data_IF_433218068917
#
_entry.id   IF_433218068917
#
_cell.length_a   1.000
_cell.length_b   1.000
_cell.length_c   1.000
_cell.angle_alpha   90.00
_cell.angle_beta   90.00
_cell.angle_gamma   90.00
#
_symmetry.space_group_name_H-M   'P 1'
#
loop_
_entity.id
_entity.type
_entity.pdbx_description
1 polymer ?
#
# COMPACT_ATOMS: atom_id res chain seq x y z
N UNK A 1 4.15 -36.01 -8.30
CA UNK A 1 4.61 -36.00 -9.83
C UNK A 1 4.23 -35.21 -10.13
N UNK A 2 2.80 -34.28 -10.27
CA UNK A 2 2.34 -33.05 -10.60
C UNK A 2 3.02 -31.92 -10.18
N UNK A 3 2.62 -31.64 -8.72
CA UNK A 3 2.91 -31.06 -7.65
C UNK A 3 5.18 -30.89 -8.28
N UNK A 4 5.37 -31.61 -8.21
CA UNK A 4 6.86 -31.89 -8.15
C UNK A 4 7.19 -31.22 -9.75
N UNK A 5 6.61 -31.39 -10.54
CA UNK A 5 6.76 -30.83 -11.69
C UNK A 5 6.07 -29.44 -11.61
N UNK A 6 5.76 -28.71 -11.06
CA UNK A 6 5.20 -27.46 -10.51
C UNK A 6 5.83 -26.80 -9.81
N UNK A 7 7.02 -27.20 -9.04
CA UNK A 7 7.69 -26.61 -8.15
C UNK A 7 8.74 -26.69 -9.32
N UNK A 8 9.53 -27.44 -9.92
CA UNK A 8 10.09 -27.44 -10.68
C UNK A 8 10.37 -26.21 -11.87
N UNK A 9 8.90 -26.19 -12.36
CA UNK A 9 8.70 -24.85 -13.53
C UNK A 9 8.56 -23.98 -12.66
N UNK A 10 8.08 -22.91 -11.54
CA UNK A 10 8.82 -22.08 -10.64
C UNK A 10 10.09 -21.84 -10.27
N UNK A 11 10.55 -23.10 -10.22
CA UNK A 11 12.15 -22.38 -9.67
C UNK A 11 12.79 -22.00 -11.09
N UNK A 12 12.36 -22.52 -12.30
CA UNK A 12 13.32 -22.01 -13.78
C UNK A 12 12.59 -20.80 -14.09
N UNK A 13 11.51 -20.03 -13.27
CA UNK A 13 10.81 -18.71 -14.09
C UNK A 13 9.59 -19.08 -14.99
N UNK A 14 9.22 -20.44 -15.26
CA UNK A 14 8.27 -21.20 -15.84
C UNK A 14 7.27 -20.99 -15.62
N UNK A 15 6.41 -19.63 -14.42
CA UNK A 15 5.24 -19.65 -14.16
C UNK A 15 4.23 -19.97 -15.21
N UNK A 16 3.73 -19.74 -16.40
CA UNK A 16 2.91 -20.06 -17.31
C UNK A 16 3.05 -21.54 -17.39
N UNK A 17 4.28 -22.43 -17.40
CA UNK A 17 4.02 -23.92 -17.10
C UNK A 17 3.86 -24.43 -16.11
N UNK A 18 3.87 -23.59 -14.97
CA UNK A 18 3.80 -24.45 -13.79
C UNK A 18 2.09 -24.09 -13.33
N UNK A 19 1.57 -23.51 -14.01
CA UNK A 19 -0.10 -23.36 -13.95
C UNK A 19 -0.56 -25.07 -13.68
N UNK A 20 -0.71 -25.51 -15.50
CA UNK A 20 -1.52 -27.15 -15.74
C UNK A 20 -1.29 -27.65 -15.02
N UNK A 21 0.33 -28.06 -14.15
CA UNK A 21 0.74 -29.09 -13.00
C UNK A 21 0.35 -28.76 -12.06
N UNK A 22 0.20 -27.65 -11.45
CA UNK A 22 -0.71 -27.05 -9.95
C UNK A 22 -2.04 -27.32 -9.61
N UNK A 23 -2.46 -26.94 -11.22
CA UNK A 23 -4.15 -27.43 -11.47
C UNK A 23 -4.20 -28.45 -11.48
N UNK A 24 -3.52 -29.62 -12.11
CA UNK A 24 -3.64 -30.64 -12.00
C UNK A 24 -3.53 -31.49 -10.42
N UNK A 25 -2.60 -31.20 -9.89
CA UNK A 25 -2.56 -31.96 -8.50
C UNK A 25 -3.47 -31.26 -7.59
N UNK A 26 -4.18 -29.96 -7.35
CA UNK A 26 -5.36 -29.62 -6.77
C UNK A 26 -6.60 -30.46 -7.28
N UNK A 27 -6.67 -31.14 -8.07
CA UNK A 27 -7.71 -31.69 -8.84
C UNK A 27 -7.68 -33.15 -8.13
N UNK A 28 -6.51 -33.58 -8.09
CA UNK A 28 -6.37 -34.88 -7.48
C UNK A 28 -6.44 -34.98 -5.90
N UNK A 29 -6.15 -33.77 -5.19
CA UNK A 29 -5.85 -33.81 -3.94
C UNK A 29 -6.62 -32.25 -3.45
N UNK A 30 -8.19 -32.11 -3.44
CA UNK A 30 -8.63 -30.35 -3.69
C UNK A 30 -8.20 -29.84 -1.98
N UNK A 31 -8.60 -30.58 -1.05
CA UNK A 31 -8.11 -30.03 0.13
C UNK A 31 -6.66 -29.65 0.81
N UNK A 32 -5.94 -30.16 0.06
CA UNK A 32 -4.07 -30.11 0.26
C UNK A 32 -3.78 -28.66 0.58
N UNK A 33 -3.84 -28.13 1.14
CA UNK A 33 -3.44 -26.92 1.61
C UNK A 33 -1.90 -26.13 0.67
N UNK A 34 -1.11 -27.26 0.75
CA UNK A 34 0.26 -27.14 0.24
C UNK A 34 0.16 -27.53 -1.10
N UNK A 35 -0.99 -27.79 -1.99
CA UNK A 35 -1.34 -27.98 -3.29
C UNK A 35 -1.80 -26.76 -3.47
N UNK A 36 -2.71 -26.11 -2.86
CA UNK A 36 -3.60 -25.30 -3.17
C UNK A 36 -2.30 -23.48 -3.06
N UNK A 37 -1.84 -23.58 -2.35
CA UNK A 37 -1.01 -22.83 -1.79
C UNK A 37 0.27 -22.44 -3.30
N UNK A 38 0.44 -23.61 -3.83
CA UNK A 38 1.71 -24.21 -5.18
C UNK A 38 0.96 -23.71 -6.59
N UNK A 39 -0.36 -24.16 -6.43
CA UNK A 39 -1.70 -23.14 -7.58
C UNK A 39 -1.45 -22.03 -7.61
N UNK A 40 -1.80 -21.39 -6.31
CA UNK A 40 -2.12 -20.23 -6.02
C UNK A 40 -0.43 -19.07 -6.32
N UNK A 41 0.73 -19.72 -6.00
CA UNK A 41 1.57 -18.99 -6.44
C UNK A 41 1.88 -18.74 -8.01
N UNK A 42 1.69 -20.15 -8.43
CA UNK A 42 1.83 -20.26 -9.58
C UNK A 42 1.31 -18.84 -10.66
N UNK A 43 -0.65 -19.29 -10.23
CA UNK A 43 -1.23 -18.03 -10.85
C UNK A 43 -0.34 -17.00 -10.87
N UNK A 44 -0.05 -16.41 -9.71
CA UNK A 44 0.53 -14.90 -9.56
C UNK A 44 1.45 -14.91 -9.95
N UNK A 45 2.57 -15.76 -9.86
CA UNK A 45 3.85 -15.59 -10.72
C UNK A 45 3.31 -15.70 -12.70
N UNK A 46 2.53 -16.36 -13.27
CA UNK A 46 1.93 -16.14 -14.39
C UNK A 46 1.01 -14.70 -14.61
N UNK A 47 0.76 -13.64 -13.53
CA UNK A 47 0.22 -12.86 -14.06
C UNK A 47 -1.21 -13.07 -13.55
N UNK A 48 -1.65 -13.50 -13.35
CA UNK A 48 -3.16 -14.83 -13.90
C UNK A 48 -3.80 -13.67 -12.03
N UNK A 49 -4.06 -12.87 -11.87
CA UNK A 49 -4.36 -12.04 -10.45
C UNK A 49 -5.70 -12.41 -9.92
N UNK A 50 -6.49 -12.44 -10.47
CA UNK A 50 -8.37 -12.83 -10.25
C UNK A 50 -7.49 -14.38 -9.78
N UNK A 51 -7.45 -15.66 -10.45
CA UNK A 51 -7.05 -16.59 -10.28
C UNK A 51 -6.37 -16.74 -9.16
N UNK A 52 -5.33 -15.84 -8.68
CA UNK A 52 -4.52 -15.97 -7.76
C UNK A 52 -5.48 -15.58 -6.57
N UNK A 53 -5.59 -14.60 -6.48
CA UNK A 53 -6.82 -14.22 -5.26
C UNK A 53 -7.81 -15.37 -4.82
N UNK A 54 -8.62 -16.23 -5.83
CA UNK A 54 -9.41 -17.38 -5.91
C UNK A 54 -8.51 -18.40 -4.36
N UNK A 55 -7.56 -18.57 -5.31
CA UNK A 55 -7.10 -19.70 -4.50
C UNK A 55 -6.03 -19.28 -3.74
N UNK A 56 -5.75 -18.33 -3.62
CA UNK A 56 -5.03 -17.79 -1.85
C UNK A 56 -6.41 -17.47 -0.95
N UNK A 57 -7.51 -17.03 -1.54
CA UNK A 57 -8.87 -17.34 -0.31
C UNK A 57 -8.80 -18.93 -0.12
N UNK A 58 -8.57 -19.51 -1.14
CA UNK A 58 -9.04 -21.36 -1.08
C UNK A 58 -8.15 -21.75 0.70
N UNK A 59 -6.73 -21.17 0.21
CA UNK A 59 -5.51 -21.36 0.78
C UNK A 59 -5.74 -20.78 2.63
N UNK A 60 -6.02 -19.80 2.73
CA UNK A 60 -6.69 -19.09 3.94
C UNK A 60 -7.94 -19.55 4.62
N UNK A 61 -9.15 -20.19 3.72
CA UNK A 61 -9.69 -21.14 3.88
C UNK A 61 -9.57 -22.93 4.94
N UNK A 62 -8.48 -23.23 4.39
CA UNK A 62 -8.01 -23.96 5.03
C UNK A 62 -6.80 -24.35 6.13
N UNK A 63 -6.08 -22.93 5.78
CA UNK A 63 -5.40 -23.20 6.94
C UNK A 63 -4.87 -21.02 6.93
N UNK A 64 -5.98 -20.63 8.18
CA UNK A 64 -6.14 -19.05 8.26
C UNK A 64 -4.87 -18.51 8.83
N UNK A 65 -4.15 -19.24 9.63
CA UNK A 65 -2.83 -18.59 9.90
C UNK A 65 -1.61 -18.25 8.73
N UNK A 66 -1.77 -19.01 8.13
CA UNK A 66 -1.03 -19.01 6.95
C UNK A 66 -0.74 -17.09 6.30
N UNK A 67 0.70 -16.64 7.02
CA UNK A 67 0.71 -15.19 6.80
C UNK A 67 1.40 -14.99 5.00
N UNK A 68 1.55 -15.56 4.83
CA UNK A 68 2.58 -15.77 3.00
C UNK A 68 1.24 -15.85 2.30
N UNK A 69 0.43 -16.58 2.66
CA UNK A 69 -1.09 -17.11 1.92
C UNK A 69 -1.59 -15.54 2.13
N UNK A 70 -2.01 -15.19 3.26
CA UNK A 70 -2.15 -13.28 3.21
C UNK A 70 -1.89 -12.76 2.55
N UNK A 71 -0.73 -12.40 2.86
CA UNK A 71 0.34 -11.23 1.93
C UNK A 71 -0.47 -11.12 0.33
N UNK A 72 0.12 -12.71 0.35
CA UNK A 72 0.01 -12.62 -1.18
C UNK A 72 -1.27 -12.05 -2.04
N UNK A 73 -2.57 -12.97 -0.91
CA UNK A 73 -3.93 -12.85 -1.19
C UNK A 73 -4.14 -11.20 -1.47
N UNK A 74 -3.21 -10.33 -0.27
CA UNK A 74 -3.56 -9.06 -0.74
C UNK A 74 -3.04 -8.32 -1.58
N UNK A 75 -1.74 -9.16 -2.44
CA UNK A 75 -1.09 -8.14 -3.41
C UNK A 75 -2.28 -8.57 -4.42
N UNK A 76 -2.25 -9.81 -4.67
CA UNK A 76 -3.18 -10.31 -5.59
C UNK A 76 -5.01 -9.06 -5.99
N UNK A 77 -5.19 -8.97 -4.75
CA UNK A 77 -6.53 -7.79 -4.07
C UNK A 77 -6.10 -6.59 -5.01
N UNK A 78 -4.87 -5.98 -4.42
CA UNK A 78 -4.59 -4.55 -5.30
C UNK A 78 -4.69 -4.92 -6.27
N UNK A 79 -3.65 -5.84 -7.15
CA UNK A 79 -3.92 -6.04 -8.23
C UNK A 79 -5.04 -6.03 -9.30
N UNK A 80 -5.94 -6.61 -8.56
CA UNK A 80 -7.16 -6.70 -9.00
C UNK A 80 -8.01 -5.61 -8.96
N UNK A 81 -7.43 -4.41 -8.24
CA UNK A 81 -8.07 -3.15 -7.81
C UNK A 81 -9.17 -2.76 -6.21
N UNK A 82 -9.30 -4.25 -6.11
CA UNK A 82 -9.78 -4.48 -4.74
C UNK A 82 -8.97 -4.37 -3.30
N UNK A 83 -8.70 -2.89 -2.94
CA UNK A 83 -8.30 -2.16 -2.04
C UNK A 83 -8.60 -1.98 -0.79
N UNK A 84 -10.18 -2.18 -0.72
CA UNK A 84 -10.56 -2.43 0.32
C UNK A 84 -10.65 -3.93 0.90
N UNK A 85 -10.69 -5.04 0.29
CA UNK A 85 -10.78 -5.99 0.33
C UNK A 85 -8.80 -6.41 0.90
N UNK A 86 -8.15 -5.89 0.29
CA UNK A 86 -7.07 -6.09 -0.04
C UNK A 86 -6.23 -5.22 2.05
N UNK A 87 -6.82 -4.43 1.86
CA UNK A 87 -6.85 -3.80 3.43
C UNK A 87 -6.85 -4.66 4.25
N UNK A 88 -8.40 -4.96 4.56
CA UNK A 88 -9.07 -6.01 5.44
C UNK A 88 -8.17 -7.35 5.66
N UNK A 89 -7.96 -8.17 4.67
CA UNK A 89 -6.92 -9.02 4.82
C UNK A 89 -5.44 -8.81 5.50
N UNK A 90 -4.90 -7.56 5.13
CA UNK A 90 -3.81 -7.30 6.07
C UNK A 90 -4.17 -7.10 7.43
N UNK A 91 -5.01 -6.31 7.67
CA UNK A 91 -5.45 -5.64 9.09
C UNK A 91 -5.68 -7.32 9.71
N UNK A 92 -6.74 -7.86 9.03
CA UNK A 92 -6.64 -9.23 10.04
C UNK A 92 -5.47 -10.34 10.20
N UNK A 93 -4.77 -10.15 9.65
CA UNK A 93 -3.32 -10.85 9.55
C UNK A 93 -2.24 -9.97 10.49
N UNK A 94 -2.41 -8.98 10.69
CA UNK A 94 -1.37 -7.95 10.45
C UNK A 94 -0.17 -8.48 12.13
N UNK A 95 -0.64 -9.24 13.01
CA UNK A 95 -0.12 -9.86 14.03
C UNK A 95 1.10 -10.55 12.85
N UNK A 96 0.68 -11.39 12.02
CA UNK A 96 1.48 -12.94 11.48
C UNK A 96 2.43 -11.79 10.40
N UNK A 97 2.03 -11.04 9.97
CA UNK A 97 3.07 -10.80 8.67
C UNK A 97 4.08 -10.07 8.94
N UNK A 98 5.52 -10.45 8.39
CA UNK A 98 6.45 -9.15 8.86
C UNK A 98 6.36 -7.73 8.56
N UNK A 99 6.47 -7.01 9.64
CA UNK A 99 6.50 -5.52 9.29
C UNK A 99 6.46 -5.16 8.46
N UNK A 100 7.96 -5.42 8.01
CA UNK A 100 8.39 -4.95 6.60
C UNK A 100 7.98 -4.94 5.25
N UNK A 101 6.84 -6.55 5.41
CA UNK A 101 6.26 -6.83 4.11
C UNK A 101 4.97 -5.89 4.26
N UNK A 102 4.28 -6.06 5.55
CA UNK A 102 2.82 -5.30 5.22
C UNK A 102 2.85 -3.78 5.26
N UNK A 103 3.72 -3.25 6.10
CA UNK A 103 3.86 -2.00 5.60
C UNK A 103 3.76 -0.98 4.06
N UNK A 104 4.85 -1.82 3.18
CA UNK A 104 4.87 -2.02 1.70
C UNK A 104 3.57 -2.21 1.70
N UNK A 105 2.91 -3.83 2.13
CA UNK A 105 1.28 -4.14 1.31
C UNK A 105 0.16 -2.78 1.45
N UNK A 106 0.46 -2.19 2.51
CA UNK A 106 -0.48 -1.35 3.30
C UNK A 106 -0.32 0.15 2.08
N UNK A 107 0.85 0.58 2.09
CA UNK A 107 0.69 1.71 1.40
C UNK A 107 0.37 1.22 -0.18
N UNK A 108 0.89 0.24 -0.81
CA UNK A 108 -0.11 -0.08 -2.06
C UNK A 108 -1.12 -0.60 -2.14
N UNK A 109 -2.10 -0.57 -0.76
CA UNK A 109 -3.28 -1.03 -0.90
C UNK A 109 -4.07 0.60 -0.46
N UNK A 110 -3.32 1.25 -0.46
CA UNK A 110 -4.23 2.87 -0.68
C UNK A 110 -4.04 3.79 0.78
N UNK A 111 -3.16 3.00 1.59
CA UNK A 111 -2.98 3.52 2.72
C UNK A 111 -1.54 3.86 3.15
N UNK A 112 -0.91 4.78 2.87
CA UNK A 112 0.46 4.92 2.64
C UNK A 112 1.07 5.42 3.77
N UNK A 113 0.10 6.46 4.24
CA UNK A 113 0.80 6.88 5.66
C UNK A 113 0.33 5.55 7.18
N UNK A 114 -0.59 4.83 6.51
CA UNK A 114 -0.38 3.81 7.82
C UNK A 114 0.71 2.86 7.59
N UNK A 115 1.25 2.62 6.25
CA UNK A 115 1.78 1.72 5.61
C UNK A 115 4.07 2.55 5.50
N UNK A 116 3.75 3.82 6.08
CA UNK A 116 4.81 4.44 6.84
C UNK A 116 5.03 4.35 7.99
N UNK A 117 4.01 4.42 8.88
CA UNK A 117 3.86 4.28 10.23
C UNK A 117 4.81 2.73 10.44
N UNK A 118 4.35 1.95 10.36
CA UNK A 118 4.50 0.75 10.85
C UNK A 118 6.18 0.46 10.10
N UNK A 119 6.30 1.20 8.75
CA UNK A 119 7.54 0.58 8.18
C UNK A 119 8.56 1.65 9.16
N UNK A 120 8.52 2.60 9.35
CA UNK A 120 9.44 3.71 10.38
C UNK A 120 9.42 2.43 11.72
N UNK A 121 8.11 1.99 12.25
CA UNK A 121 8.13 1.10 13.82
C UNK A 121 9.57 0.00 13.24
N UNK A 122 9.06 -0.70 11.80
CA UNK A 122 10.21 -2.04 11.61
C UNK A 122 11.30 -1.43 11.50
N UNK A 123 12.03 -0.29 10.98
CA UNK A 123 13.04 0.18 11.07
C UNK A 123 14.04 0.68 12.50
N UNK A 124 13.56 0.73 13.31
CA UNK A 124 13.73 0.89 14.48
C UNK A 124 13.82 -0.56 15.34
N UNK A 125 14.07 -1.52 14.54
CA UNK A 125 13.89 -3.01 15.26
C UNK A 125 15.07 -3.52 15.14
N UNK A 126 16.10 -4.55 15.30
CA UNK A 126 17.63 -4.74 15.88
C UNK A 126 17.55 -5.91 14.36
N UNK A 127 16.34 -6.32 13.82
CA UNK A 127 16.60 -6.74 12.52
C UNK A 127 15.92 -6.06 11.30
N UNK A 128 16.13 -4.39 11.28
CA UNK A 128 15.84 -3.70 10.16
C UNK A 128 17.15 -3.79 9.52
N UNK A 129 16.78 -4.15 7.93
CA UNK A 129 17.68 -4.13 7.07
C UNK A 129 17.41 -2.96 5.95
N UNK A 130 18.31 -3.23 5.15
CA UNK A 130 18.36 -2.42 3.43
C UNK A 130 16.90 -2.57 2.86
N UNK A 131 16.31 -3.76 3.21
CA UNK A 131 15.10 -3.75 2.36
C UNK A 131 14.01 -3.32 3.25
N UNK A 132 13.94 -2.82 4.87
CA UNK A 132 13.28 -2.47 5.58
C UNK A 132 13.29 -1.20 4.98
N UNK A 133 14.47 -0.54 5.09
CA UNK A 133 14.56 1.28 4.67
C UNK A 133 14.28 1.63 3.30
N UNK A 134 14.44 0.32 2.26
CA UNK A 134 13.56 0.33 1.05
C UNK A 134 12.50 -0.13 0.62
N UNK A 135 11.81 -0.48 1.19
CA UNK A 135 10.28 -0.08 1.52
C UNK A 135 9.81 1.01 2.16
N UNK A 136 10.23 1.64 3.17
CA UNK A 136 9.84 2.60 3.53
C UNK A 136 10.40 3.98 2.86
N UNK A 137 11.15 3.72 2.02
CA UNK A 137 11.24 4.89 0.46
C UNK A 137 10.20 4.57 -0.32
N UNK A 138 10.50 3.57 -0.72
CA UNK A 138 9.29 3.60 -1.56
C UNK A 138 7.78 3.84 -0.69
N UNK A 139 7.45 3.80 0.17
CA UNK A 139 6.24 4.28 1.00
C UNK A 139 6.15 5.63 1.23
N UNK A 140 7.25 6.08 1.66
CA UNK A 140 7.24 7.69 1.32
C UNK A 140 7.30 8.21 0.27
N UNK A 141 7.40 7.81 -0.80
CA UNK A 141 6.89 8.08 -2.72
C UNK A 141 5.49 7.49 -3.02
N UNK A 142 4.48 6.51 -2.49
CA UNK A 142 3.83 6.60 -2.69
C UNK A 142 2.82 7.70 -1.57
N UNK A 143 3.49 7.86 -0.78
CA UNK A 143 2.76 9.11 0.31
C UNK A 143 2.68 10.58 -0.71
N UNK A 144 3.70 10.64 -1.31
CA UNK A 144 4.18 11.35 -1.89
C UNK A 144 5.38 12.78 -1.23
N UNK A 145 5.43 12.14 -0.24
CA UNK A 145 7.05 12.55 0.32
C UNK A 145 8.17 12.35 -0.34
N UNK A 146 8.35 12.89 -1.24
CA UNK A 146 9.85 12.73 -2.35
C UNK A 146 10.78 13.04 -1.54
N UNK A 147 10.93 14.22 -0.57
CA UNK A 147 12.32 14.43 0.28
C UNK A 147 12.54 13.11 1.06
N UNK A 148 11.85 12.92 1.89
CA UNK A 148 11.60 11.63 3.04
C UNK A 148 12.39 10.08 1.84
N UNK A 149 11.58 10.15 0.98
CA UNK A 149 12.00 9.19 -0.29
C UNK A 149 13.32 9.16 -0.34
N UNK A 150 14.05 10.22 -0.79
CA UNK A 150 15.10 10.58 -1.57
C UNK A 150 16.11 10.48 -0.70
N UNK A 151 16.35 10.99 0.95
CA UNK A 151 16.51 10.23 2.09
C UNK A 151 16.73 9.36 2.33
N UNK A 152 15.49 8.54 2.54
CA UNK A 152 15.82 7.06 3.02
C UNK A 152 16.66 6.45 2.06
N UNK A 153 16.48 6.40 0.44
CA UNK A 153 17.02 6.05 -0.41
C UNK A 153 18.51 5.65 -0.35
N UNK A 154 18.92 7.22 0.25
CA UNK A 154 20.16 7.12 0.29
C UNK A 154 21.10 6.98 1.15
N UNK A 155 20.35 6.02 2.47
CA UNK A 155 21.64 5.70 2.87
C UNK A 155 21.99 4.25 2.90
N UNK A 156 20.90 3.71 1.48
CA UNK A 156 21.66 2.31 1.11
C UNK A 156 22.50 2.68 -0.04
N UNK A 157 22.06 3.99 -0.97
CA UNK A 157 22.43 4.52 -2.32
C UNK A 157 23.19 5.60 -2.36
N UNK A 158 24.36 5.49 -3.53
CA UNK A 158 24.96 6.63 -4.02
C UNK A 158 24.09 7.56 -4.53
N UNK A 159 24.31 9.17 -4.22
CA UNK A 159 23.18 9.99 -4.63
C UNK A 159 22.82 10.14 -6.23
N UNK A 160 23.38 9.85 -7.05
CA UNK A 160 22.75 9.39 -8.51
C UNK A 160 22.05 8.23 -8.44
N UNK A 161 22.15 6.74 -7.87
CA UNK A 161 21.20 5.71 -7.89
C UNK A 161 20.28 6.14 -6.96
N UNK A 162 20.35 7.00 -5.89
CA UNK A 162 19.36 7.52 -5.50
C UNK A 162 17.77 8.39 -6.52
N UNK A 163 18.84 9.56 -6.89
CA UNK A 163 17.72 10.32 -7.69
C UNK A 163 17.06 9.12 -9.21
N UNK A 164 17.79 8.42 -9.57
CA UNK A 164 17.34 7.40 -10.52
C UNK A 164 16.32 6.45 -10.14
N UNK A 165 16.39 6.13 -8.64
CA UNK A 165 15.23 5.67 -8.38
C UNK A 165 14.29 6.14 -7.55
N UNK A 166 14.24 7.33 -7.20
CA UNK A 166 13.01 8.20 -7.11
C UNK A 166 12.42 8.60 -8.45
N UNK A 167 13.05 9.05 -9.11
CA UNK A 167 12.51 9.11 -11.02
C UNK A 167 11.87 7.96 -11.10
N UNK A 168 12.22 6.07 -10.73
CA UNK A 168 11.87 5.12 -11.22
C UNK A 168 10.69 5.17 -10.63
N UNK A 169 10.21 5.59 -9.16
CA UNK A 169 9.22 5.18 -8.38
C UNK A 169 7.97 6.61 -7.86
N UNK A 170 8.48 7.99 -9.37
CA UNK A 170 7.80 8.45 -9.21
C UNK A 170 6.63 7.79 -10.65
N UNK A 171 7.96 7.35 -11.72
CA UNK A 171 6.58 6.42 -12.70
C UNK A 171 5.69 5.46 -11.99
N UNK A 172 6.15 4.93 -11.27
CA UNK A 172 5.75 3.51 -10.55
C UNK A 172 4.20 3.88 -9.61
N UNK A 173 4.69 5.27 -8.77
CA UNK A 173 3.35 5.79 -7.93
C UNK A 173 2.43 6.45 -8.96
N UNK A 174 2.59 6.22 -10.10
CA UNK A 174 1.34 6.75 -11.11
C UNK A 174 0.86 5.63 -11.97
N UNK A 175 0.23 4.23 -11.48
CA UNK A 175 0.01 3.33 -12.62
C UNK A 175 -1.09 3.55 -13.76
N UNK A 176 -1.11 2.63 -14.88
CA UNK A 176 -2.15 3.13 -15.70
C UNK A 176 -3.35 1.88 -15.07
N UNK A 177 -2.84 1.16 -14.29
CA UNK A 177 -3.72 -0.01 -14.10
C UNK A 177 -3.59 -0.72 -12.99
N UNK A 178 -4.56 -0.78 -11.93
CA UNK A 178 -4.57 -1.71 -11.09
C UNK A 178 -3.08 -2.67 -10.73
N UNK A 179 -3.10 -3.47 -11.63
CA UNK A 179 -2.00 -4.71 -11.66
C UNK A 179 -0.64 -4.20 -11.80
N UNK A 180 -0.71 -2.74 -12.36
CA UNK A 180 0.92 -2.25 -13.04
C UNK A 180 1.88 -2.23 -11.53
N UNK A 181 1.70 -1.85 -10.25
CA UNK A 181 2.48 -1.90 -9.19
C UNK A 181 2.45 -3.09 -9.11
N UNK A 182 1.84 -4.20 -8.54
CA UNK A 182 2.11 -5.68 -8.27
C UNK A 182 2.68 -6.55 -8.82
N UNK A 183 2.72 -6.02 -10.67
CA UNK A 183 3.19 -6.77 -11.54
C UNK A 183 5.03 -6.60 -11.67
N UNK A 184 5.07 -4.89 -11.49
CA UNK A 184 6.82 -4.58 -11.71
C UNK A 184 7.23 -4.93 -10.29
N UNK A 185 6.43 -5.04 -9.07
CA UNK A 185 7.05 -5.37 -7.67
C UNK A 185 7.52 -7.22 -8.12
N UNK A 186 6.47 -7.90 -8.23
CA UNK A 186 6.72 -9.08 -8.24
C UNK A 186 7.52 -9.90 -10.02
N UNK A 187 7.94 -9.00 -11.11
CA UNK A 187 8.56 -9.25 -12.08
C UNK A 187 7.93 -9.91 -13.20
N UNK A 188 6.42 -9.50 -13.14
CA UNK A 188 5.46 -10.67 -13.69
C UNK A 188 5.06 -9.69 -15.17
N UNK A 189 4.53 -10.44 -15.53
CA UNK A 189 3.25 -9.61 -16.77
C UNK A 189 1.90 -9.72 -16.65
N UNK A 190 1.16 -8.95 -16.26
CA UNK A 190 -0.16 -9.23 -16.16
C UNK A 190 -0.74 -9.47 -17.35
N UNK A 191 -1.70 -10.69 -17.66
CA UNK A 191 -2.41 -11.72 -18.41
C UNK A 191 -4.22 -11.45 -18.46
N UNK A 192 -4.70 -11.73 -19.35
CA UNK A 192 -6.12 -11.55 -19.15
C UNK A 192 -6.15 -12.74 -18.63
N UNK A 193 -7.15 -12.93 -17.18
CA UNK A 193 -7.49 -14.05 -16.44
C UNK A 193 -9.13 -13.77 -16.41
N UNK A 194 -9.48 -15.07 -16.98
CA UNK A 194 -11.12 -14.88 -16.36
C UNK A 194 -11.36 -15.83 -15.24
N UNK A 195 -10.42 -15.90 -14.20
CA UNK A 195 -10.46 -16.34 -12.56
C UNK A 195 -10.19 -17.97 -13.14
N UNK A 196 -9.99 -18.68 -11.76
CA UNK A 196 -9.75 -19.79 -11.44
C UNK A 196 -11.03 -20.79 -11.76
N UNK A 197 -10.79 -22.39 -12.40
CA UNK A 197 -11.58 -22.75 -12.88
C UNK A 197 -12.65 -23.36 -12.10
N UNK A 198 -13.56 -22.95 -12.52
CA UNK A 198 -15.17 -23.65 -11.15
C UNK A 198 -14.69 -24.95 -10.94
N UNK A 199 -14.09 -25.72 -11.55
CA UNK A 199 -13.87 -27.50 -10.44
C UNK A 199 -12.96 -27.54 -9.86
N UNK A 200 -11.96 -26.45 -9.58
CA UNK A 200 -10.74 -26.53 -8.65
C UNK A 200 -11.35 -25.48 -7.34
N UNK A 201 -12.68 -24.65 -6.98
CA UNK A 201 -12.62 -24.17 -6.63
C UNK A 201 -13.04 -24.83 -5.18
N UNK A 202 -12.64 -24.44 -3.84
CA UNK A 202 -13.06 -25.34 -2.57
C UNK A 202 -14.07 -25.72 -2.18
N UNK A 203 -14.88 -25.15 -2.61
CA UNK A 203 -16.41 -25.45 -2.53
C UNK A 203 -17.36 -25.63 -3.73
N UNK A 204 -16.22 -26.17 -4.63
CA UNK A 204 -17.16 -26.57 -5.83
C UNK A 204 -17.88 -27.91 -5.63
N UNK A 205 -19.27 -27.82 -5.80
CA UNK A 205 -19.85 -28.97 -5.53
C UNK A 205 -19.35 -29.89 -7.00
N UNK A 206 -18.98 -31.37 -6.41
CA UNK A 206 -18.88 -32.17 -7.22
C UNK A 206 -20.04 -32.54 -7.59
N UNK A 207 -20.17 -32.57 -9.02
CA UNK A 207 -21.04 -32.83 -10.09
C UNK A 207 -21.00 -34.48 -9.57
N UNK A 208 -21.84 -34.93 -8.70
CA UNK A 208 -22.32 -36.33 -8.44
C UNK A 208 -22.72 -36.91 -9.69
N UNK A 209 -22.25 -37.96 -10.85
CA UNK A 209 -22.42 -38.47 -11.60
C UNK A 209 -23.24 -39.46 -11.10
N UNK A 210 -24.24 -39.04 -11.18
CA UNK A 210 -25.49 -40.04 -10.90
C UNK A 210 -25.32 -41.08 -12.24
N UNK A 211 -24.59 -42.32 -11.70
CA UNK A 211 -24.60 -43.48 -13.06
C UNK A 211 -26.19 -43.29 -13.02
N UNK A 212 -26.46 -43.84 -14.21
CA UNK A 212 -27.66 -43.56 -14.78
C UNK A 212 -28.00 -45.17 -15.01
N UNK A 213 -28.28 -46.01 -13.95
CA UNK A 213 -28.89 -47.42 -14.44
C UNK A 213 -29.63 -47.57 -15.01
N UNK A 214 -29.64 -47.77 -16.33
CA UNK A 214 -30.71 -48.60 -17.63
C UNK A 214 -31.73 -49.17 -16.39
N UNK A 215 -32.65 -48.47 -16.61
CA UNK A 215 -34.10 -48.84 -17.00
C UNK A 215 -34.94 -48.10 -17.50
N UNK A 216 -35.13 -48.83 -18.73
CA UNK A 216 -35.82 -48.23 -19.83
C UNK A 216 -37.51 -48.06 -19.20
N UNK A 217 -37.70 -46.58 -19.87
CA UNK A 217 -38.97 -46.33 -19.85
C UNK A 217 -39.21 -45.24 -21.08
N UNK A 218 -39.72 -45.75 -22.43
CA UNK A 218 -40.24 -45.42 -23.74
C UNK A 218 -41.12 -44.21 -22.87
N UNK A 219 -40.79 -42.72 -23.48
CA UNK A 219 -42.00 -41.75 -23.35
C UNK A 219 -41.68 -40.79 -24.81
N UNK A 220 -42.30 -40.52 -25.28
CA UNK A 220 -43.32 -39.70 -26.63
C UNK A 220 -42.43 -38.75 -26.43
N UNK A 221 -42.30 -38.47 -28.19
CA UNK A 221 -41.76 -37.41 -28.96
C UNK A 221 -42.75 -35.81 -28.62
N UNK A 222 -41.85 -34.91 -28.14
CA UNK A 222 -43.02 -33.49 -28.68
C UNK A 222 -41.64 -32.49 -29.30
N UNK A 223 -42.59 -31.46 -30.01
CA UNK A 223 -42.04 -31.10 -31.19
C UNK A 223 -41.03 -29.97 -31.52
N UNK A 224 -39.89 -30.37 -32.45
CA UNK A 224 -38.89 -29.48 -32.74
C UNK A 224 -39.94 -27.56 -32.85
N UNK A 225 -38.53 -27.13 -32.67
CA UNK A 225 -38.23 -25.67 -32.75
C UNK A 225 -37.80 -25.59 -33.89
N UNK A 226 -38.87 -24.88 -34.66
CA UNK A 226 -38.36 -24.05 -36.06
C UNK A 226 -37.18 -23.28 -36.12
N UNK A 227 -35.87 -23.62 -36.74
CA UNK A 227 -34.55 -22.94 -36.56
C UNK A 227 -35.16 -22.16 -38.14
N UNK A 228 -35.22 -20.58 -37.74
CA UNK A 228 -35.51 -19.51 -39.07
C UNK A 228 -33.68 -18.75 -38.98
N UNK A 229 -33.00 -19.83 -40.09
CA UNK A 229 -31.93 -19.24 -40.87
C UNK A 229 -31.52 -17.78 -41.20
N UNK A 230 -31.29 -16.71 -40.52
CA UNK A 230 -31.11 -15.34 -40.85
C UNK A 230 -29.49 -15.50 -41.64
N UNK A 231 -30.08 -14.81 -42.80
CA UNK A 231 -28.33 -15.04 -43.96
C UNK A 231 -27.78 -13.78 -42.69
N UNK A 232 -26.36 -13.87 -42.84
CA UNK A 232 -25.29 -13.12 -42.93
C UNK A 232 -25.16 -12.78 -43.73
N UNK A 233 -24.96 -11.22 -44.57
CA UNK A 233 -24.16 -11.07 -45.79
C UNK A 233 -23.33 -10.66 -45.27
N UNK A 234 -21.82 -11.36 -46.15
CA UNK A 234 -20.12 -11.53 -46.20
C UNK A 234 -20.06 -10.43 -46.40
N UNK A 235 -19.24 -9.46 -45.27
CA UNK A 235 -18.20 -8.21 -45.09
C UNK A 235 -16.78 -8.70 -45.78
N UNK A 236 -16.57 -7.64 -47.24
CA UNK A 236 -15.25 -8.29 -46.94
C UNK A 236 -14.21 -7.58 -46.07
N UNK A 237 -13.16 -8.33 -46.28
CA UNK A 237 -12.08 -7.70 -45.38
C UNK A 237 -11.58 -6.18 -45.52
N UNK A 238 -11.66 -4.79 -44.79
CA UNK A 238 -10.85 -4.23 -45.55
C UNK A 238 -9.48 -4.59 -44.51
N UNK A 239 -7.91 -3.58 -45.49
CA UNK A 239 -6.43 -4.04 -45.78
C UNK A 239 -6.47 -3.84 -44.50
N UNK A 240 -5.33 -4.75 -44.02
CA UNK A 240 -4.54 -4.78 -42.44
C UNK A 240 -3.82 -3.36 -42.81
N UNK A 241 -3.99 -2.12 -42.11
CA UNK A 241 -2.86 -0.88 -41.86
C UNK A 241 -1.90 -1.98 -40.49
N UNK A 242 -0.68 -1.87 -41.36
CA UNK A 242 0.93 -2.48 -40.64
C UNK A 242 0.72 -1.32 -39.33
N UNK A 243 1.00 -2.18 -38.19
CA UNK A 243 0.77 -1.63 -36.65
C UNK A 243 2.18 -1.20 -36.65
N UNK A 244 2.53 0.22 -36.70
CA UNK A 244 3.69 0.90 -36.05
C UNK A 244 4.30 0.12 -34.69
N UNK A 245 5.53 -0.51 -34.78
CA UNK A 245 6.50 -0.99 -34.04
C UNK A 245 6.21 -0.31 -32.41
N UNK A 246 5.83 -0.87 -31.70
CA UNK A 246 5.80 -0.21 -30.12
C UNK A 246 7.33 -0.51 -29.65
N UNK A 247 7.45 0.50 -28.88
CA UNK A 247 8.70 0.32 -28.24
C UNK A 247 9.08 -0.87 -27.03
N UNK A 248 10.13 -1.43 -27.85
CA UNK A 248 10.86 -2.81 -26.34
C UNK A 248 10.52 -1.93 -24.69
N UNK A 249 9.75 -2.50 -24.48
CA UNK A 249 9.45 -1.96 -23.22
C UNK A 249 11.24 -2.87 -22.12
N UNK A 250 12.20 -2.34 -21.88
CA UNK A 250 13.53 -2.46 -21.52
C UNK A 250 13.47 -3.48 -20.28
N UNK A 251 13.65 -4.71 -20.34
CA UNK A 251 13.81 -5.73 -19.01
C UNK A 251 14.57 -5.26 -18.39
N UNK A 252 14.38 -4.49 -16.63
CA UNK A 252 14.78 -4.57 -15.59
C UNK A 252 15.48 -5.85 -15.10
N UNK A 253 16.47 -5.86 -15.78
CA UNK A 253 17.42 -6.88 -15.27
C UNK A 253 18.08 -6.48 -13.98
N UNK A 254 18.21 -7.11 -12.65
CA UNK A 254 19.09 -6.43 -11.54
C UNK A 254 20.44 -7.29 -11.55
N UNK A 255 21.64 -6.53 -11.74
CA UNK A 255 23.01 -6.85 -11.67
C UNK A 255 22.73 -7.08 -10.38
N UNK A 256 23.74 -8.10 -10.19
CA UNK A 256 24.04 -9.18 -8.99
C UNK A 256 24.79 -7.61 -8.53
N UNK A 257 25.04 -7.49 -6.64
CA UNK A 257 25.30 -6.25 -5.93
C UNK A 257 26.65 -7.01 -5.92
N UNK A 258 27.57 -5.63 -6.32
CA UNK A 258 28.87 -5.52 -6.01
C UNK A 258 29.09 -5.28 -4.40
N UNK A 259 28.97 -6.15 -3.21
CA UNK A 259 29.25 -5.54 -1.86
C UNK A 259 30.75 -4.60 -1.94
N UNK A 260 30.75 -3.23 -2.01
CA UNK A 260 31.65 -2.49 -1.82
C UNK A 260 31.79 -1.98 -0.18
N UNK A 261 32.52 -2.67 0.77
CA UNK A 261 32.90 -2.75 2.39
C UNK A 261 33.63 -1.73 2.32
N UNK A 262 33.20 -0.44 2.38
CA UNK A 262 33.88 0.70 2.58
C UNK A 262 33.86 1.12 3.78
N UNK A 263 35.41 0.75 4.47
CA UNK A 263 36.26 0.76 5.58
C UNK A 263 35.65 1.96 6.30
N UNK A 264 35.15 2.18 7.69
CA UNK A 264 35.28 3.26 8.01
C UNK A 264 36.20 4.11 8.75
N UNK A 265 36.85 4.94 8.30
CA UNK A 265 37.62 5.80 8.90
C UNK A 265 38.02 5.73 10.49
N UNK A 266 39.18 4.69 10.80
CA UNK A 266 39.40 4.45 11.89
C UNK A 266 39.76 6.20 13.05
N UNK A 267 38.38 6.67 13.72
CA UNK A 267 38.42 7.69 14.46
C UNK A 267 39.69 7.48 15.81
N UNK A 268 40.95 7.39 16.15
CA UNK A 268 40.98 7.24 17.01
C UNK A 268 40.01 8.19 18.21
N UNK A 269 39.28 7.18 18.98
CA UNK A 269 38.95 7.80 20.35
C UNK A 269 39.81 7.76 21.11
N UNK A 270 40.63 8.98 21.55
CA UNK A 270 41.25 9.16 23.25
C UNK A 270 40.28 9.44 23.89
N UNK A 271 40.68 8.41 24.87
CA UNK A 271 39.71 8.59 26.13
C UNK A 271 40.00 10.22 26.63
N UNK A 272 39.01 10.81 26.52
CA UNK A 272 39.87 12.04 27.42
C UNK A 272 38.75 11.70 29.37
N UNK A 273 39.45 11.78 29.90
CA UNK A 273 39.79 11.99 31.69
C UNK A 273 38.28 13.08 31.91
N UNK A 274 37.36 12.04 32.01
CA UNK A 274 35.82 12.21 32.71
C UNK A 274 36.44 13.01 34.27
N UNK A 275 36.53 13.80 34.64
CA UNK A 275 36.69 14.25 36.36
C UNK A 275 35.53 14.48 36.27
N UNK A 276 35.54 14.18 37.54
CA UNK A 276 34.33 14.83 38.18
C UNK A 276 33.47 15.80 38.42
N UNK A 277 33.08 16.40 37.98
CA UNK A 277 32.36 17.66 38.11
C UNK A 277 31.28 17.68 38.80
N UNK A 278 30.90 18.84 39.99
CA UNK A 278 29.94 18.36 40.37
C UNK A 278 28.60 19.12 39.88
N UNK A 279 27.79 18.46 39.74
CA UNK A 279 26.51 18.35 39.19
C UNK A 279 25.67 19.80 40.01
N UNK A 280 26.22 21.02 38.90
CA UNK A 280 25.64 22.22 39.70
C UNK A 280 24.42 22.30 39.01
N UNK A 281 22.97 22.08 40.09
CA UNK A 281 21.53 22.22 39.75
C UNK A 281 21.59 23.86 39.00
N UNK A 282 21.30 23.34 37.71
CA UNK A 282 21.12 24.90 37.04
C UNK A 282 19.54 25.13 37.14
N UNK A 283 19.83 25.93 38.31
CA UNK A 283 18.70 26.70 38.67
C UNK A 283 17.53 27.34 37.03
N UNK A 284 16.29 26.85 37.48
CA UNK A 284 15.47 26.64 35.74
C UNK A 284 15.43 27.97 35.79
N UNK A 285 16.10 28.77 35.32
CA UNK A 285 15.55 30.31 34.35
C UNK A 285 14.14 30.23 33.92
N UNK A 286 13.05 30.98 34.53
CA UNK A 286 11.80 30.91 34.31
C UNK A 286 12.06 31.46 32.30
N UNK A 287 11.57 30.80 31.61
CA UNK A 287 11.88 31.35 30.22
C UNK A 287 10.86 32.15 30.03
N UNK A 288 10.93 33.76 29.68
CA UNK A 288 9.93 34.52 29.76
C UNK A 288 9.05 34.17 28.22
N UNK A 289 7.50 34.55 28.29
CA UNK A 289 6.33 34.24 26.97
C UNK A 289 7.24 34.94 26.10
N UNK A 290 8.07 34.25 25.18
CA UNK A 290 8.28 34.69 23.71
C UNK A 290 7.08 35.11 23.26
N UNK A 291 6.39 36.39 22.79
CA UNK A 291 5.52 36.91 22.06
C UNK A 291 6.16 36.17 21.08
N UNK A 292 4.26 35.76 20.59
CA UNK A 292 4.92 34.93 19.51
C UNK A 292 4.42 35.80 18.29
N UNK A 293 5.34 35.67 17.56
CA UNK A 293 5.18 36.66 16.20
C UNK A 293 4.11 36.18 14.94
N UNK A 294 3.25 37.34 15.08
CA UNK A 294 2.14 37.41 13.97
C UNK A 294 2.50 36.75 12.77
N UNK A 295 2.53 35.41 12.00
CA UNK A 295 2.79 35.53 10.60
C UNK A 295 1.64 34.72 9.92
N UNK A 296 2.50 34.73 8.95
CA UNK A 296 1.04 33.94 7.94
C UNK A 296 1.36 32.02 7.41
N UNK A 297 1.62 31.93 8.89
CA UNK A 297 2.04 30.45 8.62
C UNK A 297 1.13 29.90 9.52
N UNK A 298 0.51 28.45 8.86
CA UNK A 298 -0.26 27.50 9.84
C UNK A 298 -0.02 25.80 9.94
N UNK A 299 -0.05 25.45 10.87
CA UNK A 299 -0.08 23.91 11.59
C UNK A 299 -1.51 23.60 11.20
N UNK A 300 -1.17 22.85 9.67
CA UNK A 300 -2.59 21.95 9.19
C UNK A 300 -2.55 20.70 10.45
N UNK A 301 -3.82 20.25 10.41
CA UNK A 301 -4.01 19.25 11.51
C UNK A 301 -4.56 17.90 10.77
N UNK A 302 -5.72 18.41 9.94
CA UNK A 302 -6.11 17.52 9.09
C UNK A 302 -7.02 17.44 7.64
N UNK A 303 -7.59 17.31 6.85
CA UNK A 303 -8.19 17.27 6.05
C UNK A 303 -9.94 16.26 6.49
N UNK A 304 -10.97 16.75 6.67
CA UNK A 304 -11.74 15.94 7.04
C UNK A 304 -13.11 16.20 6.16
N UNK A 305 -13.73 15.19 6.12
CA UNK A 305 -15.01 14.93 5.07
C UNK A 305 -16.42 16.05 5.45
N UNK A 306 -16.44 17.21 6.97
CA UNK A 306 -17.00 17.61 7.16
C UNK A 306 -16.50 19.01 7.92
N UNK A 307 -17.37 20.14 8.38
CA UNK A 307 -16.77 20.53 9.37
C UNK A 307 -16.84 19.92 10.60
N UNK A 308 -18.32 19.06 10.64
CA UNK A 308 -18.29 18.65 12.23
C UNK A 308 -17.18 18.28 12.55
N UNK A 309 -16.65 16.94 11.57
CA UNK A 309 -15.63 15.99 11.70
C UNK A 309 -14.62 16.46 11.89
N UNK A 310 -14.21 17.90 11.96
CA UNK A 310 -12.99 18.59 11.90
C UNK A 310 -13.20 19.26 13.29
N UNK A 311 -14.23 19.78 13.84
CA UNK A 311 -14.84 20.33 15.44
C UNK A 311 -14.42 18.84 16.38
N UNK A 312 -14.73 17.73 16.10
CA UNK A 312 -14.25 16.62 17.14
C UNK A 312 -12.81 16.32 16.60
N UNK A 313 -12.28 16.34 15.68
CA UNK A 313 -11.14 16.09 15.63
C UNK A 313 -10.27 17.20 16.35
N UNK A 314 -10.59 18.22 16.28
CA UNK A 314 -10.20 20.13 16.75
C UNK A 314 -9.85 19.49 18.64
N UNK A 315 -11.28 18.78 18.99
CA UNK A 315 -11.19 18.73 20.38
C UNK A 315 -10.35 17.74 21.54
N UNK A 316 -10.55 16.45 20.23
CA UNK A 316 -9.17 15.68 20.29
C UNK A 316 -7.71 15.93 20.16
N UNK A 317 -7.45 16.75 19.48
CA UNK A 317 -6.33 17.75 18.70
C UNK A 317 -5.98 18.42 20.60
N UNK A 318 -6.57 19.39 20.73
CA UNK A 318 -6.70 20.22 21.97
C UNK A 318 -6.06 19.32 23.20
N UNK A 319 -7.31 18.08 23.46
CA UNK A 319 -6.57 17.43 24.35
C UNK A 319 -5.49 16.52 24.38
N UNK A 320 -5.00 16.38 23.12
CA UNK A 320 -3.97 15.51 22.96
C UNK A 320 -2.28 16.42 23.38
N UNK A 321 -2.71 17.89 23.04
CA UNK A 321 -1.66 18.57 23.22
C UNK A 321 -2.18 20.34 23.72
N UNK A 322 -1.59 20.28 25.24
CA UNK A 322 -1.90 21.67 25.63
C UNK A 322 -1.45 23.14 25.20
N UNK A 323 -0.33 23.08 23.69
CA UNK A 323 0.22 24.19 23.13
C UNK A 323 -0.90 24.57 22.10
N UNK A 324 -2.02 24.11 22.14
CA UNK A 324 -3.44 24.33 21.23
C UNK A 324 -4.09 25.31 22.18
N UNK A 325 -3.98 25.00 23.26
CA UNK A 325 -4.92 25.89 24.39
C UNK A 325 -4.40 27.65 24.27
N UNK A 326 -6.05 28.18 24.56
CA UNK A 326 -6.30 30.05 23.75
C UNK A 326 -5.80 29.63 22.32
N UNK A 327 -5.84 28.66 21.51
CA UNK A 327 -5.46 29.06 20.08
C UNK A 327 -6.47 29.45 19.42
N UNK A 328 -7.10 29.98 18.15
CA UNK A 328 -8.14 29.57 17.73
C UNK A 328 -8.26 28.73 16.64
N UNK A 329 -9.08 27.80 15.99
CA UNK A 329 -9.02 27.15 14.95
C UNK A 329 -9.69 27.74 13.19
N UNK A 330 -9.01 27.45 12.55
CA UNK A 330 -9.03 28.27 11.37
C UNK A 330 -9.45 27.21 10.41
N UNK A 331 -10.06 26.93 9.49
CA UNK A 331 -10.60 26.05 8.76
C UNK A 331 -11.17 26.69 7.37
N UNK A 332 -11.00 25.46 6.17
CA UNK A 332 -11.89 25.82 4.72
C UNK A 332 -12.19 24.74 3.97
N UNK A 333 -13.79 24.91 3.59
CA UNK A 333 -13.69 23.84 2.68
C UNK A 333 -13.16 24.13 1.44
N UNK A 334 -12.50 23.23 0.68
CA UNK A 334 -11.68 23.18 -0.79
C UNK A 334 -12.39 21.43 -1.54
N UNK A 335 -12.79 22.15 -2.91
CA UNK A 335 -12.70 20.88 -3.74
C UNK A 335 -11.90 20.21 -4.28
N UNK A 336 -11.80 18.76 -4.00
CA UNK A 336 -11.04 18.18 -5.39
C UNK A 336 -11.64 17.84 -6.19
N UNK A 337 -11.23 17.13 -7.27
CA UNK A 337 -12.33 16.22 -8.60
C UNK A 337 -13.07 15.97 -8.43
N UNK A 338 -13.24 14.49 -7.24
CA UNK A 338 -14.08 13.82 -6.85
C UNK A 338 -14.93 13.96 -5.65
N UNK A 339 -14.07 15.01 -4.62
CA UNK A 339 -14.93 15.42 -2.85
C UNK A 339 -13.89 16.56 -2.79
N UNK A 340 -15.35 17.08 -1.89
CA UNK A 340 -15.25 17.98 -0.75
C UNK A 340 -14.82 17.82 0.70
N UNK A 341 -13.88 18.87 0.99
CA UNK A 341 -13.00 18.28 2.54
C UNK A 341 -13.44 19.71 2.95
N UNK A 342 -12.87 19.50 4.56
CA UNK A 342 -12.91 20.52 4.91
C UNK A 342 -11.58 20.45 5.92
N UNK A 343 -10.47 21.66 5.75
CA UNK A 343 -9.14 21.44 5.99
C UNK A 343 -9.57 22.37 7.81
N UNK A 344 -8.84 21.49 8.42
CA UNK A 344 -8.54 22.27 9.60
C UNK A 344 -6.99 22.62 9.95
N UNK A 345 -6.67 23.92 10.45
CA UNK A 345 -5.53 24.41 10.93
C UNK A 345 -5.26 25.08 11.69
N UNK A 346 -4.37 25.78 12.36
CA UNK A 346 -3.82 26.48 13.28
C UNK A 346 -3.32 27.39 12.78
N UNK A 347 -3.21 28.85 12.98
CA UNK A 347 -2.83 29.97 12.32
C UNK A 347 -2.24 31.12 12.84
N UNK A 348 -1.81 31.86 12.07
CA UNK A 348 -0.70 33.42 12.80
C UNK A 348 0.71 32.92 13.53
N UNK A 349 1.34 31.91 12.84
CA UNK A 349 2.41 31.89 13.28
C UNK A 349 3.37 32.58 12.69
N UNK A 350 4.71 32.53 12.92
CA UNK A 350 6.08 32.08 12.29
C UNK A 350 6.27 31.51 11.91
N UNK A 351 7.59 31.46 10.45
CA UNK A 351 7.34 29.81 10.57
C UNK A 351 8.06 28.54 11.12
N UNK A 352 8.84 29.47 11.98
CA UNK A 352 9.98 28.92 13.23
C UNK A 352 9.01 28.56 13.88
N UNK A 353 8.14 28.88 14.30
CA UNK A 353 7.19 28.83 16.24
C UNK A 353 6.13 27.79 14.98
N UNK A 354 5.62 27.87 13.68
CA UNK A 354 4.89 26.52 13.01
C UNK A 354 5.29 25.75 13.08
N UNK A 355 6.72 25.28 12.64
CA UNK A 355 7.32 24.29 12.97
C UNK A 355 7.66 23.73 14.25
N UNK A 356 8.21 24.31 15.40
CA UNK A 356 8.24 24.52 16.70
C UNK A 356 6.96 23.31 17.36
N UNK A 357 5.53 24.44 17.16
CA UNK A 357 4.28 23.86 17.21
C UNK A 357 3.83 21.90 16.79
N UNK A 358 4.35 22.17 15.53
CA UNK A 358 3.58 21.15 14.68
C UNK A 358 4.89 19.75 15.11
N UNK A 359 6.16 20.01 15.24
CA UNK A 359 7.01 19.09 16.21
C UNK A 359 6.89 18.88 17.56
N UNK A 360 6.53 19.63 18.71
CA UNK A 360 5.79 19.32 19.74
C UNK A 360 4.54 18.77 19.83
N UNK A 361 3.59 18.86 18.73
CA UNK A 361 2.38 18.10 18.44
C UNK A 361 2.44 16.63 17.84
N UNK A 362 3.72 16.47 17.02
CA UNK A 362 4.07 14.83 16.65
C UNK A 362 4.75 14.15 18.24
N UNK A 363 5.51 14.89 18.72
CA UNK A 363 5.72 14.25 19.93
C UNK A 363 4.83 13.55 20.96
N UNK A 364 3.24 14.22 20.57
CA UNK A 364 2.62 13.57 21.68
C UNK A 364 1.68 12.87 20.39
N UNK A 365 2.12 12.38 19.74
CA UNK A 365 0.96 11.48 18.94
C UNK A 365 0.10 12.16 17.63
N UNK A 366 0.53 13.64 17.85
CA UNK A 366 -0.23 14.31 16.69
C UNK A 366 0.17 14.28 14.94
N UNK A 367 -1.28 14.13 14.71
CA UNK A 367 -0.34 14.62 12.88
C UNK A 367 -0.72 15.84 12.56
N UNK A 368 0.41 16.92 11.61
CA UNK A 368 -0.05 17.90 11.58
C UNK A 368 1.46 18.09 10.40
N UNK A 369 1.11 19.18 9.30
CA UNK A 369 2.17 19.52 8.43
C UNK A 369 1.73 21.44 8.21
N UNK A 370 3.28 21.87 8.58
CA UNK A 370 3.43 23.44 8.05
C UNK A 370 3.26 24.37 6.82
N UNK A 371 2.25 25.15 6.49
CA UNK A 371 2.27 25.85 4.99
C UNK A 371 1.90 27.05 5.11
N UNK A 372 2.40 27.69 4.62
CA UNK A 372 1.70 29.31 4.14
C UNK A 372 0.54 28.99 4.55
N UNK A 373 -0.39 30.28 4.62
CA UNK A 373 -1.77 30.87 4.79
C UNK A 373 -2.10 30.70 3.35
N UNK A 374 -3.51 29.62 2.88
CA UNK A 374 -4.42 29.73 1.79
C UNK A 374 -5.60 30.22 1.74
N UNK A 375 -5.96 31.09 2.33
CA UNK A 375 -7.35 31.58 2.55
C UNK A 375 -8.03 30.87 3.63
N UNK A 376 -7.62 30.36 4.67
CA UNK A 376 -7.91 29.85 5.55
C UNK A 376 -8.93 30.95 6.86
N UNK A 377 -9.94 30.96 7.35
CA UNK A 377 -10.81 31.60 8.16
C UNK A 377 -11.03 30.99 9.51
N UNK A 378 -10.98 31.92 10.25
CA UNK A 378 -11.53 30.86 11.85
C UNK A 378 -12.84 30.56 11.07
N UNK A 379 -12.80 28.84 12.05
CA UNK A 379 -13.84 27.79 12.03
C UNK A 379 -15.30 28.20 11.90
N UNK A 380 -15.94 27.93 11.49
CA UNK A 380 -16.97 29.08 11.60
C UNK A 380 -17.90 28.32 12.99
N UNK A 381 -17.54 27.61 13.50
CA UNK A 381 -17.97 26.62 15.28
C UNK A 381 -16.76 27.46 15.80
N UNK A 382 -15.77 27.82 15.80
CA UNK A 382 -15.42 28.80 16.79
C UNK A 382 -15.56 30.37 16.47
N UNK A 383 -16.52 30.38 15.50
CA UNK A 383 -16.78 32.31 15.85
C UNK A 383 -17.62 32.49 16.78
N UNK A 384 -18.61 31.56 17.67
CA UNK A 384 -19.41 31.97 18.67
C UNK A 384 -19.46 31.62 20.21
N UNK A 385 -18.01 31.58 20.34
CA UNK A 385 -17.00 31.45 21.62
C UNK A 385 -16.42 33.08 21.93
N UNK A 386 -15.90 33.98 21.00
CA UNK A 386 -15.51 35.08 20.91
C UNK A 386 -16.67 35.89 21.68
N UNK A 387 -17.86 36.27 22.19
CA UNK A 387 -18.15 37.45 23.08
C UNK A 387 -17.18 38.10 23.91
N UNK A 388 -16.65 39.30 22.48
CA UNK A 388 -15.65 40.17 23.42
C UNK A 388 -16.38 40.92 24.30
N UNK A 389 -16.57 40.66 25.67
CA UNK A 389 -16.44 41.84 26.79
C UNK A 389 -15.64 43.00 26.10
N UNK A 390 -16.75 43.85 25.49
CA UNK A 390 -16.52 45.13 25.31
C UNK A 390 -17.01 46.21 26.90
N UNK A 391 -16.32 46.38 27.77
CA UNK A 391 -16.18 47.24 28.87
C UNK A 391 -14.80 47.66 29.21
#
# INVERSE_FOLDING_TARGET
>A
ASAEKARKALAKEQAAQAVPFAETAVAMQPRDAGYRALLAQSYLKAGRFASAEAAYGDVLTLTPDDSRAALNLALAQIAGGHWEAARKTLDTHEARIDPTDLGLALALAGSPATGVDVLIAATRSPTASAKTRQNLALAFALAGLWQEARNMAGLDLAPADADQRIMQWAAFAKPNHAADQVAALLGVTPVADPGQPVALALNASVPVAVARSDAGVAVMAAPEPKTETVAVAAVSPAPVVEAAAQPAVAKITFAPRREFVQALPAVAFTPANIGKAPIAEAARRPVAPRVREKGDWYVQIGAYDSADVARDAWVRARQRFAGFSGTVPAGMTFKTASREYYRLSVGGFSRADADATCRAYRAKGGTCFVRAGAGDQIAQWAKGGVQVASR
#
